data_IF_584895388525
#
_entry.id   IF_584895388525
#
_cell.length_a   1.000
_cell.length_b   1.000
_cell.length_c   1.000
_cell.angle_alpha   90.00
_cell.angle_beta   90.00
_cell.angle_gamma   90.00
#
_symmetry.space_group_name_H-M   'P 1'
#
loop_
_entity.id
_entity.type
_entity.pdbx_description
1 polymer ?
#
# COMPACT_ATOMS: atom_id res chain seq x y z
N UNK A 1 20.94 -0.17 27.91
CA UNK A 1 21.29 -1.01 26.85
C UNK A 1 19.91 -1.25 26.31
N UNK A 2 19.69 -0.42 25.15
CA UNK A 2 18.26 -0.43 24.51
C UNK A 2 18.14 0.91 22.88
N UNK A 3 19.06 0.72 22.64
CA UNK A 3 19.34 1.32 21.26
C UNK A 3 19.48 0.62 19.96
N UNK A 4 19.77 -0.24 19.97
CA UNK A 4 19.65 -1.08 18.57
C UNK A 4 18.10 -2.00 18.13
N UNK A 5 17.43 -2.19 19.46
CA UNK A 5 15.98 -2.84 18.96
C UNK A 5 15.26 -1.58 18.56
N UNK A 6 15.57 -0.59 19.02
CA UNK A 6 14.20 0.67 18.91
C UNK A 6 14.69 0.94 17.57
N UNK A 7 15.62 1.19 17.11
CA UNK A 7 16.39 1.73 15.64
C UNK A 7 15.76 0.32 14.52
N UNK A 8 16.19 -1.38 14.90
CA UNK A 8 16.00 -1.77 14.12
C UNK A 8 14.22 -1.86 13.57
N UNK A 9 13.83 -1.92 14.90
CA UNK A 9 12.06 -1.92 14.91
C UNK A 9 11.37 -0.58 14.17
N UNK A 10 11.93 0.63 14.20
CA UNK A 10 11.47 1.85 13.13
C UNK A 10 12.24 1.70 12.02
N UNK A 11 13.16 1.05 11.31
CA UNK A 11 13.19 1.06 10.17
C UNK A 11 12.60 -0.57 9.50
N UNK A 12 12.41 -1.06 10.42
CA UNK A 12 11.40 -2.36 9.68
C UNK A 12 9.67 -2.17 9.84
N UNK A 13 9.55 -0.65 10.52
CA UNK A 13 8.00 -0.72 10.91
C UNK A 13 7.36 0.24 9.80
N UNK A 14 8.41 0.80 8.92
CA UNK A 14 7.39 2.09 8.41
C UNK A 14 7.37 3.09 9.04
N UNK A 15 7.27 3.57 10.58
CA UNK A 15 7.72 4.88 10.63
C UNK A 15 8.15 5.97 10.24
N UNK A 16 9.14 5.84 9.56
CA UNK A 16 10.33 6.87 8.62
C UNK A 16 9.37 7.94 7.48
N UNK A 17 8.96 6.51 6.76
CA UNK A 17 8.34 7.04 5.75
C UNK A 17 6.92 6.99 5.70
N UNK A 18 5.87 7.11 7.21
CA UNK A 18 4.56 7.66 6.87
C UNK A 18 4.44 9.01 7.42
N UNK A 19 5.19 9.80 7.68
CA UNK A 19 5.03 11.45 7.91
C UNK A 19 5.17 11.76 5.69
N UNK A 20 5.82 11.04 5.35
CA UNK A 20 5.49 11.78 3.96
C UNK A 20 4.15 11.19 3.22
N UNK A 21 3.71 9.73 3.26
CA UNK A 21 2.47 9.62 3.12
C UNK A 21 1.39 10.39 3.54
N UNK A 22 1.32 10.45 4.89
CA UNK A 22 0.18 11.28 5.72
C UNK A 22 0.18 12.70 4.97
N UNK A 23 0.90 13.55 4.22
CA UNK A 23 1.25 14.38 3.97
C UNK A 23 0.41 14.69 2.64
N UNK A 24 0.88 13.64 1.65
CA UNK A 24 -0.30 13.22 0.73
C UNK A 24 -1.36 12.78 0.73
N UNK A 25 -1.96 11.96 1.94
CA UNK A 25 -3.50 11.39 2.12
C UNK A 25 -3.94 13.02 2.52
N UNK A 26 -3.73 13.68 3.57
CA UNK A 26 -4.09 15.08 3.69
C UNK A 26 -5.01 15.75 2.66
N UNK A 27 -4.02 15.57 1.35
CA UNK A 27 -4.76 16.37 0.40
C UNK A 27 -5.65 16.18 -0.81
N UNK A 28 -5.74 14.53 -0.11
CA UNK A 28 -6.91 13.55 -0.83
C UNK A 28 -8.29 13.48 -0.36
N UNK A 29 -9.54 13.15 -1.05
CA UNK A 29 -10.50 12.48 -0.44
C UNK A 29 -10.52 11.65 0.91
N UNK A 30 -11.03 11.84 2.06
CA UNK A 30 -10.79 10.69 3.32
C UNK A 30 -11.37 9.18 3.07
N UNK A 31 -11.84 9.54 1.69
CA UNK A 31 -12.44 7.60 1.62
C UNK A 31 -11.22 7.67 -0.16
N UNK A 32 -10.37 8.16 0.01
CA UNK A 32 -9.44 7.94 -1.16
C UNK A 32 -8.99 6.07 -0.43
N UNK A 33 -9.51 5.20 -1.68
CA UNK A 33 -8.26 3.95 -1.91
C UNK A 33 -7.07 3.92 -1.38
N UNK A 34 -6.54 3.14 -0.41
CA UNK A 34 -5.21 2.44 -0.65
C UNK A 34 -5.19 1.29 -0.41
N UNK A 35 -4.87 0.97 -1.70
CA UNK A 35 -4.56 -0.81 -2.33
C UNK A 35 -3.09 -1.14 -1.25
N UNK A 36 -3.30 -2.38 -0.65
CA UNK A 36 -1.84 -3.19 -0.18
C UNK A 36 -1.78 -4.55 -0.95
N UNK A 37 -0.74 -4.50 -2.13
CA UNK A 37 -0.44 -5.64 -3.16
C UNK A 37 -0.03 -6.42 -2.36
N UNK A 38 -0.42 -7.79 -2.48
CA UNK A 38 0.57 -8.88 -2.21
C UNK A 38 1.13 -8.45 -1.33
N UNK A 39 0.59 -7.76 0.05
CA UNK A 39 1.64 -7.60 0.94
C UNK A 39 1.01 -7.26 2.19
N UNK A 40 0.97 -7.90 3.31
CA UNK A 40 0.32 -7.81 4.40
C UNK A 40 1.12 -6.66 5.56
N UNK A 41 0.89 -5.24 5.47
CA UNK A 41 1.33 -4.58 7.04
C UNK A 41 0.70 -4.00 7.97
N UNK A 42 0.71 -4.98 8.66
CA UNK A 42 0.29 -4.86 10.14
C UNK A 42 0.56 -4.07 10.81
N UNK A 43 1.51 -2.66 10.60
CA UNK A 43 1.55 -1.24 10.93
C UNK A 43 1.43 -0.22 10.35
N UNK A 44 1.50 -0.34 8.83
CA UNK A 44 1.52 0.91 8.25
C UNK A 44 0.73 1.42 8.56
N UNK A 45 -0.99 0.80 7.95
CA UNK A 45 -2.59 1.31 7.97
C UNK A 45 -2.63 2.31 9.46
N UNK A 46 -1.86 1.25 10.59
CA UNK A 46 -1.90 2.22 11.32
C UNK A 46 -1.24 3.48 12.19
N UNK A 47 -0.16 3.87 11.33
CA UNK A 47 0.71 4.71 11.56
C UNK A 47 0.53 6.07 10.60
N UNK A 48 -0.19 5.60 9.44
CA UNK A 48 -0.59 6.81 8.26
C UNK A 48 -2.29 7.15 8.61
N UNK A 49 -3.07 6.34 9.27
CA UNK A 49 -4.09 6.34 9.86
C UNK A 49 -5.07 5.95 8.92
N UNK A 50 -5.13 4.91 8.20
CA UNK A 50 -5.82 5.50 7.30
C UNK A 50 -5.74 3.48 6.50
N UNK A 51 -6.94 3.07 6.52
CA UNK A 51 -7.64 1.50 6.11
C UNK A 51 -7.00 1.62 4.84
N UNK A 52 -6.81 -0.20 4.49
CA UNK A 52 -5.67 -0.43 3.30
C UNK A 52 -7.01 -2.11 2.68
N UNK A 53 -7.20 -1.71 1.66
CA UNK A 53 -7.81 -2.82 0.41
C UNK A 53 -6.85 -3.92 0.33
N UNK A 54 -7.07 -4.74 0.61
CA UNK A 54 -5.93 -6.39 0.13
C UNK A 54 -6.23 -6.61 -1.46
N UNK A 55 -5.18 -6.25 -1.93
CA UNK A 55 -5.45 -7.47 -3.48
C UNK A 55 -4.36 -8.67 -3.17
N UNK A 56 -5.01 -9.92 -3.95
CA UNK A 56 -4.37 -11.28 -4.69
C UNK A 56 -4.08 -11.59 -3.18
N UNK A 57 -3.88 -11.25 -1.87
CA UNK A 57 -2.73 -12.43 -0.59
C UNK A 57 -3.98 -13.06 -0.76
N UNK A 58 -3.71 -14.59 -0.55
CA UNK A 58 -5.18 -15.61 0.01
C UNK A 58 -4.50 -16.30 0.81
N UNK A 59 -2.91 -16.46 1.04
CA UNK A 59 -2.54 -17.35 1.97
C UNK A 59 -2.07 -17.18 3.35
N UNK A 60 -3.09 -16.01 3.96
CA UNK A 60 -3.28 -15.62 5.35
C UNK A 60 -4.85 -14.67 5.45
N UNK A 61 -5.26 -15.47 4.40
CA UNK A 61 -6.70 -14.69 4.47
C UNK A 61 -7.98 -15.73 3.99
N UNK A 62 -7.28 -16.78 3.88
CA UNK A 62 -8.68 -18.05 3.27
C UNK A 62 -9.33 -18.42 4.59
N UNK A 63 -9.03 -17.46 5.54
CA UNK A 63 -10.25 -17.54 6.86
C UNK A 63 -10.80 -16.07 7.17
N UNK A 64 -11.37 -15.50 5.84
CA UNK A 64 -11.84 -14.47 6.43
C UNK A 64 -12.39 -13.46 5.27
N UNK A 65 -12.39 -14.37 3.72
CA UNK A 65 -12.63 -13.71 2.63
C UNK A 65 -14.48 -13.61 2.38
N UNK A 66 -15.38 -14.39 3.31
CA UNK A 66 -16.67 -14.57 3.55
C UNK A 66 -17.36 -13.56 4.19
N UNK A 67 -16.67 -12.05 4.37
CA UNK A 67 -17.11 -11.22 5.16
C UNK A 67 -17.33 -10.22 4.61
N UNK A 68 -16.21 -9.35 3.63
CA UNK A 68 -16.94 -7.96 3.20
C UNK A 68 -16.23 -7.66 2.03
N UNK A 69 -16.85 -8.03 0.93
CA UNK A 69 -16.36 -8.03 -0.54
C UNK A 69 -16.21 -6.70 -1.28
N UNK A 70 -15.62 -5.44 -0.24
CA UNK A 70 -15.37 -3.78 -0.72
C UNK A 70 -13.74 -4.20 0.19
N UNK A 71 -13.24 -5.15 0.77
CA UNK A 71 -11.74 -4.90 1.36
C UNK A 71 -11.00 -5.90 0.61
N UNK A 72 -11.27 -6.58 -0.28
CA UNK A 72 -10.55 -7.47 -1.25
C UNK A 72 -10.42 -7.42 -2.76
N UNK A 73 -9.42 -7.17 -3.38
CA UNK A 73 -9.22 -7.58 -5.01
C UNK A 73 -8.74 -8.53 -4.99
N UNK A 74 -9.18 -10.10 -5.66
CA UNK A 74 -9.03 -11.03 -5.82
C UNK A 74 -7.53 -11.15 -6.76
N UNK A 75 -6.85 -10.34 -7.84
CA UNK A 75 -6.27 -10.35 -8.55
C UNK A 75 -5.59 -9.15 -8.81
N UNK A 76 -4.44 -9.11 -8.98
CA UNK A 76 -3.48 -7.81 -9.39
C UNK A 76 -4.06 -7.22 -10.56
N UNK A 77 -4.68 -8.30 -11.28
CA UNK A 77 -4.67 -7.55 -12.85
C UNK A 77 -6.49 -6.98 -12.62
N UNK A 78 -7.05 -6.94 -11.57
CA UNK A 78 -8.31 -7.03 -11.44
C UNK A 78 -7.98 -5.00 -10.53
N UNK A 79 -7.03 -4.88 -10.13
CA UNK A 79 -6.59 -4.14 -9.42
C UNK A 79 -5.88 -3.15 -10.81
N UNK A 80 -5.18 -3.88 -11.36
CA UNK A 80 -5.06 -2.30 -12.41
C UNK A 80 -5.60 -2.29 -13.15
N UNK A 81 -7.01 -2.90 -13.36
CA UNK A 81 -8.13 -2.23 -14.51
C UNK A 81 -9.12 -0.98 -13.84
N UNK A 82 -9.01 -1.23 -11.91
CA UNK A 82 -9.65 -0.66 -11.06
C UNK A 82 -8.84 1.12 -10.68
N UNK A 83 -7.46 0.33 -10.69
CA UNK A 83 -6.71 1.32 -10.71
C UNK A 83 -6.33 2.98 -11.83
N UNK A 84 -6.77 1.97 -12.87
CA UNK A 84 -6.66 2.88 -14.22
C UNK A 84 -8.10 4.06 -14.38
N UNK A 85 -8.95 3.34 -13.24
CA UNK A 85 -10.11 3.97 -13.26
C UNK A 85 -10.44 5.09 -12.23
N UNK A 86 -9.87 4.38 -11.10
CA UNK A 86 -9.31 5.46 -9.83
C UNK A 86 -9.31 7.26 -10.63
N UNK A 87 -9.67 8.10 -9.66
CA UNK A 87 -9.31 9.64 -10.04
C UNK A 87 -8.25 9.53 -8.97
N UNK A 88 -8.59 9.05 -7.55
CA UNK A 88 -7.16 9.30 -6.60
C UNK A 88 -7.34 8.03 -6.00
N UNK A 89 -6.27 7.93 -5.53
CA UNK A 89 -5.59 6.10 -5.40
C UNK A 89 -3.93 5.89 -4.84
N UNK A 90 -3.99 5.16 -3.70
CA UNK A 90 -2.35 5.43 -3.46
C UNK A 90 -2.33 3.63 -3.24
N UNK A 91 -0.91 2.73 -3.20
CA UNK A 91 -1.21 1.86 -3.23
C UNK A 91 0.01 1.55 -2.57
N UNK A 92 0.26 0.49 -1.37
CA UNK A 92 1.57 0.12 -1.08
C UNK A 92 2.01 -1.26 -1.61
N UNK A 93 3.36 -1.84 -1.82
CA UNK A 93 3.76 -2.81 -2.63
C UNK A 93 5.40 -3.29 -2.11
N UNK A 94 5.53 -4.25 -2.22
CA UNK A 94 7.31 -4.15 -2.12
C UNK A 94 8.35 -4.47 -3.26
N UNK A 95 9.11 -3.99 -3.25
CA UNK A 95 9.92 -2.88 -4.44
C UNK A 95 9.88 -3.77 -5.78
N UNK A 96 10.05 -5.35 -5.41
CA UNK A 96 10.30 -5.90 -6.26
C UNK A 96 8.75 -6.13 -7.48
N UNK A 97 7.61 -5.73 -6.42
CA UNK A 97 6.48 -6.05 -7.43
C UNK A 97 5.94 -4.73 -7.79
N UNK A 98 6.52 -3.73 -7.35
CA UNK A 98 6.66 -2.29 -8.21
C UNK A 98 7.61 -2.36 -9.24
N UNK A 99 8.75 -2.73 -9.64
CA UNK A 99 9.54 -2.72 -10.71
C UNK A 99 8.80 -4.07 -11.48
N UNK A 100 7.92 -5.16 -11.31
CA UNK A 100 6.95 -5.90 -11.94
C UNK A 100 5.96 -5.15 -13.16
N UNK A 101 5.47 -3.84 -12.34
CA UNK A 101 4.21 -3.26 -12.30
C UNK A 101 4.59 -2.21 -13.31
N UNK A 102 5.91 -0.93 -13.00
CA UNK A 102 6.31 -0.62 -14.41
C UNK A 102 6.76 -1.27 -14.97
N UNK A 103 7.47 -1.93 -15.15
CA UNK A 103 7.44 -3.04 -16.53
C UNK A 103 6.22 -3.16 -17.81
N UNK A 104 4.97 -3.29 -16.73
CA UNK A 104 3.81 -3.42 -17.02
C UNK A 104 3.46 -2.67 -18.09
N UNK A 105 3.65 -1.20 -17.53
CA UNK A 105 3.34 0.58 -18.12
C UNK A 105 2.38 0.42 -17.22
N UNK A 106 2.40 0.00 -15.53
CA UNK A 106 0.87 0.68 -14.76
C UNK A 106 1.97 2.34 -14.37
N UNK A 107 0.99 3.38 -14.68
CA UNK A 107 1.35 4.67 -13.89
C UNK A 107 1.32 4.54 -12.88
N UNK A 108 2.63 4.94 -11.86
CA UNK A 108 2.46 4.97 -10.74
C UNK A 108 3.63 6.31 -10.38
N UNK A 109 3.19 7.19 -9.60
CA UNK A 109 4.41 7.92 -8.94
C UNK A 109 5.04 7.80 -7.43
N UNK A 110 5.96 7.61 -7.20
CA UNK A 110 6.17 7.27 -5.91
C UNK A 110 6.05 8.39 -5.27
N UNK A 111 5.80 7.87 -3.78
CA UNK A 111 5.51 8.95 -2.38
C UNK A 111 6.74 8.68 -1.91
N UNK A 112 7.03 7.52 -1.56
CA UNK A 112 8.11 7.39 -0.32
C UNK A 112 8.44 5.83 -0.52
N UNK A 113 9.58 5.16 -0.50
CA UNK A 113 10.36 3.66 -0.42
C UNK A 113 11.30 3.76 0.58
N UNK A 114 10.98 2.65 1.18
CA UNK A 114 12.29 2.00 2.14
C UNK A 114 12.97 0.84 2.03
N UNK A 115 13.50 -0.16 2.51
CA UNK A 115 13.91 -1.42 2.02
C UNK A 115 13.17 -2.31 1.69
N UNK A 116 11.48 -2.17 2.45
CA UNK A 116 10.67 -3.50 2.17
C UNK A 116 9.71 -3.03 1.63
N UNK A 117 9.09 -1.64 0.92
CA UNK A 117 7.91 -1.01 0.76
C UNK A 117 7.98 -0.01 -0.33
N UNK A 118 6.94 0.46 -1.07
CA UNK A 118 6.92 1.37 -2.11
C UNK A 118 5.96 1.85 -2.21
N UNK A 119 5.63 3.07 -1.75
CA UNK A 119 4.40 3.46 -1.53
C UNK A 119 4.07 4.55 -2.57
N UNK A 120 2.77 4.17 -3.73
CA UNK A 120 2.86 5.15 -4.79
C UNK A 120 1.14 5.54 -4.67
N UNK A 121 1.13 6.80 -5.59
CA UNK A 121 -0.22 7.44 -5.99
C UNK A 121 -0.47 7.20 -7.62
N UNK A 122 -1.89 7.19 -7.88
CA UNK A 122 -2.07 7.32 -9.14
C UNK A 122 -2.01 8.57 -9.56
N UNK A 123 -1.04 8.57 -10.44
CA UNK A 123 -0.97 9.93 -11.28
C UNK A 123 -1.88 10.89 -11.74
N UNK A 124 -2.24 12.10 -11.23
CA UNK A 124 -3.20 12.72 -11.99
C UNK A 124 -2.74 13.17 -13.42
N UNK A 125 -3.52 12.77 -14.73
CA UNK A 125 -3.42 13.36 -15.68
C UNK A 125 -4.00 14.56 -15.82
#
# INVERSE_FOLDING_TARGET
>A
GGTGHDEFGRYSSGALIAPAVRAELAKLPPDTPFYSIEMLDHTFPFYVGHTTIMVQRQDELAFGISVEPNKWIPTVDEWVARWKQDTHALAIMAPGQYDTLVRQGVPMRVIARDNRRVIVEKPQS
#
